data_IF_508436354461
#
_entry.id   IF_508436354461
#
_cell.length_a   1.000
_cell.length_b   1.000
_cell.length_c   1.000
_cell.angle_alpha   90.00
_cell.angle_beta   90.00
_cell.angle_gamma   90.00
#
_symmetry.space_group_name_H-M   'P 1'
#
loop_
_entity.id
_entity.type
_entity.pdbx_description
1 polymer ?
#
# COMPACT_ATOMS: atom_id res chain seq x y z
N UNK A 1 -25.79 2.00 5.66
CA UNK A 1 -24.29 2.17 4.92
C UNK A 1 -23.50 3.71 5.66
N UNK A 2 -22.47 3.34 6.23
CA UNK A 2 -21.80 4.61 7.12
C UNK A 2 -21.89 5.66 5.84
N UNK A 3 -21.30 6.65 5.98
CA UNK A 3 -21.42 7.74 5.51
C UNK A 3 -19.71 7.80 4.61
N UNK A 4 -18.94 7.17 5.05
CA UNK A 4 -17.05 6.42 4.78
C UNK A 4 -17.59 5.68 3.66
N UNK A 5 -18.47 4.65 3.41
CA UNK A 5 -19.04 3.12 2.48
C UNK A 5 -19.49 4.17 1.69
N UNK A 6 -19.88 5.03 1.54
CA UNK A 6 -20.95 6.05 0.55
C UNK A 6 -19.99 6.57 -0.59
N UNK A 7 -19.23 7.52 0.17
CA UNK A 7 -17.98 8.12 -0.04
C UNK A 7 -17.12 7.46 -1.07
N UNK A 8 -16.71 6.21 -0.50
CA UNK A 8 -15.32 5.34 -1.39
C UNK A 8 -16.03 5.21 -2.20
N UNK A 9 -17.68 4.77 -2.76
CA UNK A 9 -18.40 4.20 -3.89
C UNK A 9 -18.23 4.91 -4.77
N UNK A 10 -18.55 6.62 -4.61
CA UNK A 10 -18.75 7.74 -5.00
C UNK A 10 -17.30 8.06 -5.93
N UNK A 11 -16.64 7.99 -5.14
CA UNK A 11 -15.36 8.44 -5.66
C UNK A 11 -14.23 7.40 -5.83
N UNK A 12 -14.56 6.02 -6.49
CA UNK A 12 -13.29 4.96 -6.84
C UNK A 12 -13.40 5.37 -8.40
N UNK A 13 -14.70 5.49 -9.19
CA UNK A 13 -14.21 6.00 -10.46
C UNK A 13 -13.25 8.07 -10.77
N UNK A 14 -12.97 8.49 -9.97
CA UNK A 14 -12.51 9.81 -9.69
C UNK A 14 -11.15 9.55 -9.10
N UNK A 15 -10.03 9.09 -9.68
CA UNK A 15 -9.02 8.97 -9.29
C UNK A 15 -7.98 9.65 -8.12
N UNK A 16 -8.02 10.78 -8.53
CA UNK A 16 -7.40 11.71 -8.07
C UNK A 16 -7.88 12.29 -6.69
N UNK A 17 -9.44 11.97 -6.64
CA UNK A 17 -9.91 12.14 -5.57
C UNK A 17 -9.98 11.34 -4.02
N UNK A 18 -9.97 10.03 -5.51
CA UNK A 18 -9.89 8.64 -4.41
C UNK A 18 -8.24 8.74 -3.63
N UNK A 19 -7.42 8.75 -4.78
CA UNK A 19 -6.42 8.91 -3.51
C UNK A 19 -6.26 10.02 -2.45
N UNK A 20 -7.03 11.07 -2.97
CA UNK A 20 -7.09 12.30 -1.69
C UNK A 20 -7.51 11.82 -0.52
N UNK A 21 -8.67 10.56 -0.21
CA UNK A 21 -9.55 10.38 0.35
C UNK A 21 -8.62 9.00 0.96
N UNK A 22 -7.86 8.54 0.53
CA UNK A 22 -7.10 7.31 1.29
C UNK A 22 -5.73 8.25 1.34
N UNK A 23 -4.94 8.74 1.10
CA UNK A 23 -3.85 9.38 1.25
C UNK A 23 -3.88 11.20 2.56
N UNK A 24 -5.10 11.60 2.02
CA UNK A 24 -4.96 13.16 2.32
C UNK A 24 -4.29 13.86 1.87
N UNK A 25 -3.95 14.83 2.80
CA UNK A 25 -3.43 16.09 2.08
C UNK A 25 -2.46 16.38 3.36
N UNK A 26 -1.59 17.64 3.02
CA UNK A 26 -0.77 17.87 4.03
C UNK A 26 -1.65 19.36 5.52
N UNK A 27 -3.19 19.31 4.49
CA UNK A 27 -3.55 19.83 5.64
C UNK A 27 -4.84 19.41 6.18
N UNK A 28 -5.42 17.71 5.69
CA UNK A 28 -6.72 17.18 6.15
C UNK A 28 -5.97 15.34 6.08
N UNK A 29 -6.03 14.89 6.73
CA UNK A 29 -5.78 13.46 7.16
C UNK A 29 -6.40 12.73 6.09
N UNK A 30 -5.95 11.71 5.60
CA UNK A 30 -6.78 10.82 5.01
C UNK A 30 -7.18 8.96 5.90
N UNK A 31 -7.49 8.04 4.88
CA UNK A 31 -7.96 7.14 5.77
C UNK A 31 -6.80 6.47 6.45
N UNK A 32 -6.04 6.29 5.20
CA UNK A 32 -4.39 5.62 5.67
C UNK A 32 -3.76 6.50 7.20
N UNK A 33 -4.03 7.70 7.45
CA UNK A 33 -4.08 7.96 8.61
C UNK A 33 -4.35 7.68 9.77
N UNK A 34 -5.70 7.04 9.77
CA UNK A 34 -6.90 7.06 10.64
C UNK A 34 -6.18 5.55 11.12
N UNK A 35 -5.49 4.60 9.89
CA UNK A 35 -5.32 3.12 9.68
C UNK A 35 -3.92 3.53 10.95
N UNK A 36 -2.75 4.07 10.62
CA UNK A 36 -1.44 4.37 11.59
C UNK A 36 -2.26 4.67 12.88
N UNK A 37 -2.94 5.45 13.18
CA UNK A 37 -3.50 5.57 14.65
C UNK A 37 -4.01 4.56 15.27
N UNK A 38 -4.96 3.66 14.50
CA UNK A 38 -5.50 2.26 14.96
C UNK A 38 -4.09 1.38 15.16
N UNK A 39 -2.99 1.95 14.54
CA UNK A 39 -1.67 1.07 14.85
C UNK A 39 -0.95 1.32 16.24
N UNK A 40 -1.18 2.50 16.55
CA UNK A 40 -0.15 3.29 17.40
C UNK A 40 0.99 3.20 16.48
N UNK A 41 0.70 4.18 15.57
CA UNK A 41 1.99 4.45 14.50
C UNK A 41 1.71 6.23 13.83
N UNK A 42 2.70 6.57 13.83
CA UNK A 42 2.74 7.71 12.83
C UNK A 42 2.59 7.80 11.64
N UNK A 43 2.04 8.77 10.62
CA UNK A 43 2.10 8.06 9.53
C UNK A 43 2.58 9.60 8.80
N UNK A 44 3.10 9.63 7.70
CA UNK A 44 2.93 10.54 6.57
C UNK A 44 2.98 10.28 5.38
N UNK A 45 2.84 11.06 4.41
CA UNK A 45 2.15 10.89 2.43
C UNK A 45 3.50 11.61 2.01
N UNK A 46 3.50 10.98 0.61
CA UNK A 46 4.67 11.36 -0.37
C UNK A 46 6.09 11.69 0.18
N UNK A 47 6.67 10.70 1.30
CA UNK A 47 7.77 10.34 2.13
C UNK A 47 9.21 9.62 0.86
N UNK A 48 9.27 11.06 0.56
CA UNK A 48 10.24 10.69 -1.07
C UNK A 48 9.23 10.46 -1.98
N UNK A 49 9.13 8.99 -2.17
CA UNK A 49 8.55 8.84 -3.57
C UNK A 49 7.59 7.50 -3.27
N UNK A 50 7.68 7.22 -1.85
CA UNK A 50 6.26 6.83 -1.35
C UNK A 50 4.82 7.33 -0.86
N UNK A 51 4.04 6.43 -1.57
CA UNK A 51 2.60 7.30 -1.29
C UNK A 51 2.24 7.25 0.42
N UNK A 52 2.80 6.50 1.19
CA UNK A 52 2.64 6.72 2.41
C UNK A 52 4.01 5.86 3.21
N UNK A 53 3.89 5.99 4.59
CA UNK A 53 4.99 5.74 5.58
C UNK A 53 4.40 5.66 6.83
N UNK A 54 4.00 4.79 7.33
CA UNK A 54 3.93 4.69 8.96
C UNK A 54 5.17 4.44 9.84
N UNK A 55 5.53 4.67 10.38
CA UNK A 55 6.57 5.00 11.72
C UNK A 55 6.45 5.13 13.08
N UNK A 56 7.07 4.91 13.98
CA UNK A 56 7.53 4.95 15.17
C UNK A 56 8.32 6.89 15.83
N UNK A 57 8.99 7.00 15.18
CA UNK A 57 9.97 7.76 15.66
C UNK A 57 10.37 8.58 14.75
N UNK A 58 11.03 9.67 15.07
CA UNK A 58 11.87 10.77 13.83
C UNK A 58 13.06 10.95 14.15
N UNK A 59 14.16 10.67 13.43
CA UNK A 59 15.56 11.11 13.50
C UNK A 59 15.42 13.04 13.65
N UNK A 60 15.72 13.52 14.98
CA UNK A 60 15.92 14.91 14.13
C UNK A 60 17.19 15.57 15.15
N UNK A 61 18.22 14.68 15.76
CA UNK A 61 19.72 14.97 15.76
C UNK A 61 20.67 15.83 14.90
N UNK A 62 20.22 15.15 13.55
CA UNK A 62 21.15 15.10 12.30
C UNK A 62 20.89 16.09 11.51
N UNK A 63 19.39 16.48 11.82
CA UNK A 63 18.67 16.99 10.65
C UNK A 63 18.12 18.66 10.98
N UNK A 64 17.67 19.49 9.91
CA UNK A 64 16.83 20.83 10.62
C UNK A 64 15.36 20.56 10.41
N UNK A 65 14.56 21.12 11.21
CA UNK A 65 13.26 20.90 11.51
C UNK A 65 12.35 21.36 10.22
N UNK A 66 12.79 21.71 8.96
CA UNK A 66 12.21 21.79 7.96
C UNK A 66 12.31 20.64 7.20
N UNK A 67 12.72 19.55 7.26
CA UNK A 67 12.78 17.86 6.97
C UNK A 67 12.13 17.06 7.89
N UNK A 68 11.63 16.32 7.26
CA UNK A 68 10.92 15.20 8.31
C UNK A 68 12.12 13.94 7.93
N UNK A 69 12.69 12.74 8.88
CA UNK A 69 13.47 11.80 8.51
C UNK A 69 13.03 11.10 9.66
N UNK A 70 12.26 9.98 8.89
CA UNK A 70 11.64 8.59 9.44
C UNK A 70 13.21 8.06 9.88
N UNK A 71 12.64 7.27 11.46
CA UNK A 71 14.27 6.63 12.02
C UNK A 71 14.17 5.05 11.57
N UNK A 72 12.93 4.34 11.35
CA UNK A 72 12.58 3.60 10.88
C UNK A 72 10.85 3.32 10.35
N UNK A 73 10.65 2.90 9.35
CA UNK A 73 9.32 2.60 8.98
C UNK A 73 8.77 1.40 9.39
N UNK A 74 8.07 1.43 9.87
CA UNK A 74 7.33 -0.19 10.20
C UNK A 74 6.29 -0.77 8.93
N UNK A 75 5.38 0.58 8.07
CA UNK A 75 4.37 -0.38 7.31
C UNK A 75 5.12 0.59 5.93
N UNK A 76 5.30 0.48 4.76
CA UNK A 76 5.27 1.29 3.73
C UNK A 76 4.18 0.46 2.26
N UNK A 77 3.84 1.79 1.95
CA UNK A 77 2.38 1.84 1.42
C UNK A 77 2.47 2.16 -0.09
N UNK A 78 1.90 1.77 -1.28
CA UNK A 78 1.19 2.49 -2.23
C UNK A 78 0.43 2.15 -2.77
N UNK A 79 -0.33 3.34 -3.49
CA UNK A 79 -1.72 3.15 -3.79
C UNK A 79 -2.28 3.26 -5.03
N UNK A 80 -2.11 2.38 -6.06
CA UNK A 80 -2.50 2.90 -7.33
C UNK A 80 -3.77 2.71 -7.99
N UNK A 81 -4.31 3.74 -8.62
CA UNK A 81 -5.70 3.40 -9.04
C UNK A 81 -5.45 2.97 -10.41
N UNK A 82 -4.36 2.55 -11.50
CA UNK A 82 -4.37 2.02 -12.52
C UNK A 82 -3.56 0.73 -12.00
N UNK A 83 -4.06 -0.30 -12.24
CA UNK A 83 -3.40 -1.56 -12.27
C UNK A 83 -2.36 -2.06 -13.40
N UNK A 84 -2.34 -0.62 -14.11
CA UNK A 84 -1.39 -1.60 -15.36
C UNK A 84 -0.09 -1.16 -14.95
N UNK A 85 0.19 0.03 -13.54
CA UNK A 85 1.20 0.64 -13.38
C UNK A 85 1.50 0.03 -12.16
N UNK A 86 0.93 -0.79 -11.49
CA UNK A 86 1.49 -1.36 -10.15
C UNK A 86 2.40 -2.18 -10.01
N UNK A 87 3.63 -2.86 -11.17
CA UNK A 87 4.58 -3.40 -11.41
C UNK A 87 5.43 -2.69 -10.83
N UNK A 88 5.44 -1.55 -11.08
CA UNK A 88 6.07 -0.19 -11.27
C UNK A 88 6.11 -0.04 -9.36
N UNK A 89 5.11 0.06 -8.65
CA UNK A 89 5.11 0.02 -7.35
C UNK A 89 5.08 -0.68 -6.27
N UNK A 90 4.98 -2.02 -7.13
CA UNK A 90 5.75 -3.49 -6.44
C UNK A 90 7.49 -3.55 -6.38
N UNK A 91 7.67 -2.75 -7.51
CA UNK A 91 9.15 -3.02 -7.57
C UNK A 91 9.82 -1.90 -6.70
N UNK A 92 9.15 -1.27 -6.39
CA UNK A 92 9.66 -0.16 -5.57
C UNK A 92 9.78 -0.48 -4.30
N UNK A 93 8.30 -0.96 -3.90
CA UNK A 93 8.59 -1.45 -2.74
C UNK A 93 9.30 -2.59 -2.51
N UNK A 94 9.79 -3.53 -2.77
CA UNK A 94 10.81 -4.47 -2.70
C UNK A 94 12.03 -3.63 -2.33
N UNK A 95 12.19 -3.02 -2.79
CA UNK A 95 13.54 -2.00 -2.48
C UNK A 95 13.57 -1.17 -1.52
N UNK A 96 12.61 -1.51 -0.33
CA UNK A 96 12.29 -0.59 1.09
C UNK A 96 13.20 -1.50 1.81
N UNK A 97 13.70 -1.27 2.58
CA UNK A 97 14.00 -2.22 4.17
C UNK A 97 12.77 -1.62 5.34
N UNK A 98 11.71 -2.82 4.48
CA UNK A 98 10.64 -2.38 5.92
C UNK A 98 9.71 -3.03 6.12
N UNK A 99 9.34 -3.89 7.50
CA UNK A 99 8.73 -5.23 7.87
C UNK A 99 7.13 -5.49 6.94
N UNK A 100 6.87 -4.65 6.84
CA UNK A 100 5.49 -4.72 5.87
C UNK A 100 5.17 -3.51 4.67
N UNK A 101 5.21 -4.07 3.66
CA UNK A 101 4.87 -3.56 2.90
C UNK A 101 3.51 -3.88 2.08
N UNK A 102 2.90 -2.60 1.68
CA UNK A 102 1.72 -2.57 1.15
C UNK A 102 1.26 -2.46 -0.35
N UNK A 103 0.78 -2.83 -1.27
CA UNK A 103 0.49 -2.09 -2.41
C UNK A 103 -1.01 -2.63 -2.23
N UNK A 104 -1.58 -1.09 -2.72
CA UNK A 104 -3.25 -1.07 -2.55
C UNK A 104 -3.22 -0.74 -4.06
N UNK A 105 -4.36 -1.33 -4.50
CA UNK A 105 -4.85 -1.01 -6.33
C UNK A 105 -5.94 -2.17 -6.93
N UNK A 106 -6.18 -1.48 -8.06
CA UNK A 106 -7.95 -2.01 -7.94
C UNK A 106 -8.03 -2.76 -10.03
N UNK A 107 -8.00 -4.02 -9.40
CA UNK A 107 -8.30 -4.75 -10.93
C UNK A 107 -9.44 -4.86 -11.73
N UNK A 108 -9.27 -4.32 -12.86
CA UNK A 108 -10.49 -3.83 -13.52
C UNK A 108 -11.55 -5.27 -14.21
N UNK A 109 -10.95 -6.73 -14.28
CA UNK A 109 -11.13 -7.86 -14.31
C UNK A 109 -10.98 -8.71 -13.17
N UNK A 110 -11.58 -9.53 -13.14
CA UNK A 110 -11.13 -10.85 -11.62
C UNK A 110 -10.23 -11.75 -12.27
N UNK A 111 -10.07 -11.52 -13.88
CA UNK A 111 -8.62 -12.76 -14.41
C UNK A 111 -7.64 -11.55 -14.08
N UNK A 112 -7.80 -10.14 -13.57
CA UNK A 112 -6.54 -9.64 -13.45
C UNK A 112 -5.55 -9.97 -12.29
N UNK A 113 -6.60 -10.44 -11.33
CA UNK A 113 -6.21 -10.96 -9.55
C UNK A 113 -5.14 -11.84 -9.63
N UNK A 114 -5.40 -13.19 -10.50
CA UNK A 114 -4.18 -14.51 -10.56
C UNK A 114 -3.10 -13.76 -11.32
N UNK A 115 -3.30 -13.19 -12.58
CA UNK A 115 -2.68 -12.51 -13.38
C UNK A 115 -1.19 -11.35 -12.90
N UNK A 116 -2.03 -10.46 -11.91
CA UNK A 116 -1.08 -9.21 -11.41
C UNK A 116 -0.22 -10.42 -10.16
N UNK A 117 -1.15 -11.13 -8.93
CA UNK A 117 -0.02 -11.82 -8.36
C UNK A 117 0.82 -13.04 -9.01
N UNK A 118 0.54 -13.35 -10.00
CA UNK A 118 2.02 -13.92 -10.70
C UNK A 118 2.63 -12.77 -10.68
N UNK A 119 2.45 -12.06 -11.47
CA UNK A 119 3.79 -10.96 -11.95
C UNK A 119 4.32 -10.59 -10.57
N UNK A 120 3.59 -9.97 -9.55
CA UNK A 120 4.37 -9.45 -8.16
C UNK A 120 5.31 -10.83 -7.66
N UNK A 121 4.63 -12.07 -7.41
CA UNK A 121 5.79 -12.50 -7.28
C UNK A 121 7.26 -12.86 -7.43
N UNK A 122 6.72 -13.15 -9.18
CA UNK A 122 8.30 -13.00 -9.53
C UNK A 122 9.28 -11.59 -9.66
N UNK A 123 8.58 -9.97 -9.43
CA UNK A 123 9.38 -9.28 -9.02
C UNK A 123 9.50 -8.95 -7.83
N UNK A 124 8.95 -9.88 -6.62
CA UNK A 124 9.44 -9.86 -5.49
C UNK A 124 10.30 -10.72 -5.11
N UNK A 125 10.29 -12.10 -6.00
CA UNK A 125 11.37 -12.91 -5.51
C UNK A 125 12.76 -12.53 -6.18
N UNK A 126 12.29 -11.82 -7.68
CA UNK A 126 14.01 -11.18 -8.14
C UNK A 126 14.45 -10.23 -6.92
N UNK A 127 13.99 -9.34 -6.19
CA UNK A 127 14.46 -8.77 -5.27
C UNK A 127 14.77 -9.47 -3.84
N UNK A 128 14.31 -10.27 -3.43
CA UNK A 128 14.63 -11.25 -1.91
C UNK A 128 15.46 -11.82 -2.18
N UNK A 129 16.67 -10.95 -2.43
CA UNK A 129 18.26 -11.27 -2.16
C UNK A 129 18.28 -11.92 -0.88
N UNK A 130 18.28 -11.98 0.00
CA UNK A 130 18.42 -12.53 1.77
C UNK A 130 17.42 -13.25 2.01
N UNK A 131 16.40 -14.11 0.96
CA UNK A 131 15.35 -14.87 1.34
C UNK A 131 14.48 -14.98 2.51
N UNK A 132 14.07 -13.73 2.91
CA UNK A 132 13.34 -12.95 4.07
C UNK A 132 11.91 -12.15 3.91
N UNK A 133 11.53 -12.04 2.39
CA UNK A 133 10.00 -11.25 2.27
C UNK A 133 8.89 -12.60 2.39
N UNK A 134 9.57 -13.52 2.72
CA UNK A 134 8.12 -14.26 2.84
C UNK A 134 8.12 -14.85 4.73
N UNK A 135 9.10 -14.00 5.57
CA UNK A 135 9.36 -13.99 7.10
C UNK A 135 9.41 -12.89 8.09
N UNK A 136 10.39 -11.72 7.12
CA UNK A 136 10.72 -10.89 8.01
C UNK A 136 9.73 -9.23 7.16
N UNK A 137 10.01 -9.73 6.09
CA UNK A 137 9.89 -8.54 5.09
C UNK A 137 8.31 -8.63 4.56
N UNK A 138 7.55 -8.73 5.43
CA UNK A 138 6.16 -9.08 4.52
C UNK A 138 5.97 -8.35 3.25
N UNK A 139 4.92 -9.05 2.23
CA UNK A 139 4.43 -8.10 1.25
C UNK A 139 3.11 -8.23 1.31
N UNK A 140 2.22 -7.49 1.43
CA UNK A 140 0.80 -7.50 1.17
C UNK A 140 0.17 -6.57 0.05
N UNK A 141 -0.85 -7.23 -0.39
CA UNK A 141 -1.46 -6.76 -1.42
C UNK A 141 -2.94 -6.58 -0.96
N UNK A 142 -3.54 -5.66 -1.43
CA UNK A 142 -4.87 -5.59 -1.07
C UNK A 142 -5.55 -4.93 -2.61
N UNK A 143 -6.71 -5.80 -3.21
CA UNK A 143 -7.27 -5.31 -4.02
C UNK A 143 -8.52 -5.10 -3.97
N UNK A 144 -8.74 -3.29 -4.32
CA UNK A 144 -10.15 -2.87 -4.06
C UNK A 144 -11.12 -3.69 -5.91
N UNK A 145 -11.79 -4.28 -5.79
CA UNK A 145 -12.66 -4.88 -6.27
C UNK A 145 -13.91 -4.25 -6.80
N UNK A 146 -14.60 -3.55 -7.83
CA UNK A 146 -15.48 -3.22 -8.42
C UNK A 146 -16.29 -3.96 -10.06
N UNK A 147 -16.40 -4.57 -9.71
CA UNK A 147 -17.01 -5.47 -11.24
C UNK A 147 -18.32 -5.15 -10.82
N UNK A 148 -18.96 -5.80 -11.99
CA UNK A 148 -20.34 -5.51 -12.55
C UNK A 148 -21.21 -6.45 -11.40
N UNK A 149 -21.01 -7.36 -10.92
CA UNK A 149 -21.86 -8.40 -9.75
C UNK A 149 -21.12 -7.57 -8.42
N UNK A 150 -20.25 -6.89 -7.99
CA UNK A 150 -20.15 -6.56 -6.90
C UNK A 150 -19.62 -5.07 -6.64
N UNK A 151 -20.34 -4.28 -5.59
CA UNK A 151 -19.81 -3.02 -5.24
C UNK A 151 -19.00 -2.94 -3.82
N UNK A 152 -17.67 -3.08 -4.38
CA UNK A 152 -16.88 -2.67 -3.43
C UNK A 152 -15.97 -3.55 -2.52
N UNK A 153 -15.94 -5.06 -3.21
CA UNK A 153 -15.18 -5.95 -2.60
C UNK A 153 -13.83 -6.02 -2.04
N UNK A 154 -13.41 -6.10 -1.19
CA UNK A 154 -11.66 -6.00 -0.74
C UNK A 154 -11.38 -8.01 -0.61
N UNK A 155 -10.15 -7.60 -1.20
CA UNK A 155 -9.08 -8.96 -0.90
C UNK A 155 -7.94 -8.69 -0.63
N UNK A 156 -7.41 -9.42 -0.10
CA UNK A 156 -6.01 -9.41 0.66
C UNK A 156 -5.52 -10.74 0.33
N UNK A 157 -4.17 -10.29 0.04
CA UNK A 157 -3.13 -11.14 -0.35
C UNK A 157 -1.71 -11.17 0.33
N UNK A 158 -1.08 -12.07 0.87
CA UNK A 158 -0.07 -12.55 1.66
C UNK A 158 0.89 -12.99 0.97
N UNK A 159 1.83 -12.39 0.65
CA UNK A 159 3.19 -13.32 0.12
C UNK A 159 3.74 -14.10 0.88
N UNK A 160 3.80 -15.81 0.46
CA UNK A 160 4.64 -16.57 1.36
C UNK A 160 5.73 -17.60 0.37
N UNK A 161 6.29 -16.81 -0.42
CA UNK A 161 7.71 -17.04 -0.83
C UNK A 161 7.48 -17.74 -2.00
N UNK A 162 7.54 -19.29 -2.30
CA UNK A 162 7.62 -20.16 -3.51
C UNK A 162 6.24 -20.26 -4.01
N UNK A 163 5.23 -20.23 -2.92
CA UNK A 163 3.45 -20.67 -3.31
C UNK A 163 3.39 -19.42 -3.61
N UNK A 164 3.76 -18.24 -3.52
CA UNK A 164 3.49 -16.71 -4.23
C UNK A 164 2.45 -16.30 -3.15
N UNK A 165 1.28 -16.06 -3.48
CA UNK A 165 0.79 -15.06 -2.55
C UNK A 165 -1.01 -16.16 -2.11
N UNK A 166 -1.18 -15.90 -0.85
CA UNK A 166 -2.18 -16.61 -0.40
C UNK A 166 -3.07 -15.71 0.11
N UNK A 167 -4.28 -15.71 -0.20
CA UNK A 167 -5.65 -14.75 0.40
C UNK A 167 -6.14 -14.99 1.92
N UNK A 168 -6.28 -14.03 2.45
CA UNK A 168 -6.32 -14.17 4.15
C UNK A 168 -7.61 -13.21 4.50
#
# INVERSE_FOLDING_TARGET
MEESERTISELWNKFPDYSRLMLGTYEKPGLLNEVAKKLNLQSTINYWSFDSIFYTELITEFFSDDYLYVNYASVAIEHENVINYSHNEISKLSLLNCPLKVLITYPKKETDIETYLTHYAKIIKLADVFNDFSSLRKQLIIFGESFEDYHNKWSYYVYNGNEGFDEI
#
